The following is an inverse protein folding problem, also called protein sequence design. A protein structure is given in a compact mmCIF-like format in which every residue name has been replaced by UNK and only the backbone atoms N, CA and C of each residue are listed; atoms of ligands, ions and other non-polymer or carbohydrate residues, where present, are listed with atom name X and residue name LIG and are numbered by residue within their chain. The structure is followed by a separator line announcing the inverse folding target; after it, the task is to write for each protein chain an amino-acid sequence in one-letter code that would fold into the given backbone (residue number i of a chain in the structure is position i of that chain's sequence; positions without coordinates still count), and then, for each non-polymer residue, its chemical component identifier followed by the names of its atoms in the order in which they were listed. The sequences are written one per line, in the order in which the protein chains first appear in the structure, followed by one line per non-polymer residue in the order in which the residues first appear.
data_IF_369113593529
#
_entry.id   IF_369113593529
#
_cell.length_a   1.000
_cell.length_b   1.000
_cell.length_c   1.000
_cell.angle_alpha   90.00
_cell.angle_beta   90.00
_cell.angle_gamma   90.00
#
_symmetry.space_group_name_H-M   'P 1'
#
loop_
_entity.id
_entity.type
_entity.pdbx_description
1 polymer ?
#
# COMPACT_ATOMS: atom_id res chain seq x y z
N UNK A 1 11.83 -14.70 -37.32
CA UNK A 1 11.67 -13.63 -36.91
C UNK A 1 13.22 -12.64 -36.35
N UNK A 2 12.47 -11.70 -36.71
CA UNK A 2 13.92 -10.97 -36.23
C UNK A 2 14.83 -10.75 -34.78
N UNK A 3 15.29 -11.28 -34.35
CA UNK A 3 16.03 -11.27 -32.65
C UNK A 3 15.52 -9.71 -32.15
N UNK A 4 16.06 -8.82 -32.63
CA UNK A 4 15.31 -7.99 -31.98
C UNK A 4 14.11 -7.38 -31.67
N UNK A 5 13.18 -7.66 -32.77
CA UNK A 5 11.69 -8.20 -32.39
C UNK A 5 11.11 -8.64 -31.58
N UNK A 6 11.72 -10.06 -31.54
CA UNK A 6 11.44 -11.22 -30.54
C UNK A 6 11.40 -10.68 -29.11
N UNK A 7 13.34 -9.71 -28.86
CA UNK A 7 13.08 -9.23 -27.48
C UNK A 7 11.98 -7.89 -26.91
N UNK A 8 12.04 -7.14 -27.80
CA UNK A 8 10.83 -5.90 -28.10
C UNK A 8 9.45 -6.42 -27.34
N UNK A 9 9.24 -7.84 -28.13
CA UNK A 9 7.87 -8.97 -27.70
C UNK A 9 7.99 -8.66 -26.41
N UNK A 10 8.91 -9.86 -25.84
CA UNK A 10 9.44 -10.15 -24.89
C UNK A 10 9.13 -9.67 -23.43
N UNK A 11 9.65 -8.29 -23.97
CA UNK A 11 10.31 -6.84 -23.02
C UNK A 11 8.94 -6.18 -22.72
N UNK A 12 7.89 -6.24 -23.60
CA UNK A 12 6.75 -6.15 -23.29
C UNK A 12 5.59 -6.83 -22.39
N UNK A 13 6.52 -8.06 -22.81
CA UNK A 13 5.33 -8.93 -21.84
C UNK A 13 5.43 -8.71 -20.59
N UNK A 14 6.98 -8.45 -20.03
CA UNK A 14 7.34 -8.62 -19.00
C UNK A 14 6.60 -7.31 -17.97
N UNK A 15 6.83 -6.20 -18.69
CA UNK A 15 6.24 -5.08 -18.37
C UNK A 15 4.42 -5.31 -18.43
N UNK A 16 4.10 -5.83 -18.95
CA UNK A 16 2.78 -6.55 -18.77
C UNK A 16 2.12 -7.08 -17.41
N UNK A 17 3.28 -7.73 -17.08
CA UNK A 17 2.88 -9.03 -16.05
C UNK A 17 2.98 -7.83 -14.75
N UNK A 18 4.38 -6.96 -15.19
CA UNK A 18 4.53 -5.73 -13.56
C UNK A 18 3.32 -5.09 -13.86
N UNK A 19 2.21 -4.37 -14.89
CA UNK A 19 1.48 -3.86 -14.76
C UNK A 19 -0.13 -4.83 -13.96
N UNK A 20 0.03 -5.65 -14.15
CA UNK A 20 -0.65 -6.84 -13.92
C UNK A 20 -1.28 -7.01 -12.22
N UNK A 21 -2.28 -6.45 -11.86
CA UNK A 21 -2.65 -6.71 -10.15
C UNK A 21 -2.52 -8.52 -10.19
N UNK A 22 -1.68 -8.55 -8.96
CA UNK A 22 -1.73 -10.18 -8.79
C UNK A 22 -0.95 -11.19 -9.19
N UNK A 23 -0.22 -11.12 -10.51
CA UNK A 23 0.33 -11.86 -11.06
C UNK A 23 2.02 -11.69 -10.34
N UNK A 24 2.35 -12.91 -10.16
CA UNK A 24 3.39 -13.57 -9.54
C UNK A 24 4.23 -14.46 -10.30
N UNK A 25 5.44 -14.44 -10.10
CA UNK A 25 6.36 -15.04 -10.73
C UNK A 25 6.04 -16.94 -10.22
N UNK A 26 6.17 -17.14 -9.19
CA UNK A 26 5.70 -18.71 -8.82
C UNK A 26 4.59 -19.14 -9.81
N UNK A 27 3.60 -18.24 -9.99
CA UNK A 27 2.44 -19.44 -10.31
C UNK A 27 2.94 -18.92 -12.47
N UNK A 28 3.46 -18.70 -12.45
CA UNK A 28 4.06 -17.97 -14.17
C UNK A 28 5.06 -18.64 -14.34
N UNK A 29 5.66 -19.28 -15.09
CA UNK A 29 6.98 -19.79 -15.73
C UNK A 29 6.90 -19.03 -16.72
N UNK A 30 6.19 -18.50 -17.35
CA UNK A 30 6.67 -17.60 -18.62
C UNK A 30 6.94 -16.15 -17.35
N UNK A 31 6.63 -15.96 -16.82
CA UNK A 31 7.05 -14.48 -16.20
C UNK A 31 8.04 -14.47 -15.19
N UNK A 32 8.01 -15.92 -14.67
CA UNK A 32 9.38 -16.47 -14.07
C UNK A 32 10.71 -16.43 -14.86
N UNK A 33 10.89 -16.78 -16.12
CA UNK A 33 11.59 -16.77 -17.18
C UNK A 33 11.83 -15.79 -17.91
N UNK A 34 11.71 -14.61 -17.70
CA UNK A 34 11.63 -12.90 -18.68
C UNK A 34 12.32 -12.86 -17.68
N UNK A 35 11.62 -12.32 -16.33
CA UNK A 35 12.33 -11.87 -14.95
C UNK A 35 13.52 -12.14 -14.44
N UNK A 36 14.11 -13.48 -14.75
CA UNK A 36 15.09 -14.33 -14.89
C UNK A 36 16.12 -13.61 -15.39
N UNK A 37 15.86 -13.38 -16.61
CA UNK A 37 16.60 -13.50 -18.29
C UNK A 37 16.61 -11.36 -17.87
N UNK A 38 15.75 -10.80 -17.16
CA UNK A 38 15.67 -9.27 -17.07
C UNK A 38 16.94 -9.00 -15.94
N UNK A 39 17.13 -10.22 -15.17
CA UNK A 39 18.40 -9.61 -14.05
C UNK A 39 19.29 -10.05 -14.62
N UNK A 40 20.03 -11.47 -15.90
CA UNK A 40 20.92 -11.72 -16.02
C UNK A 40 21.30 -11.15 -17.33
N UNK A 41 21.01 -11.06 -18.22
CA UNK A 41 20.93 -11.22 -19.57
C UNK A 41 21.45 -9.15 -19.67
N UNK A 42 22.23 -8.80 -19.98
CA UNK A 42 22.53 -6.93 -19.96
C UNK A 42 21.64 -6.38 -21.20
N UNK A 43 21.71 -6.73 -22.58
CA UNK A 43 21.08 -6.82 -23.39
C UNK A 43 19.62 -6.67 -23.96
N UNK A 44 18.78 -7.93 -22.79
CA UNK A 44 17.59 -8.35 -22.70
C UNK A 44 17.09 -6.79 -21.54
N UNK A 45 18.31 -6.65 -20.62
CA UNK A 45 17.41 -5.59 -19.84
C UNK A 45 17.72 -4.21 -20.30
N UNK A 46 18.34 -4.14 -21.39
CA UNK A 46 18.20 -2.55 -21.70
C UNK A 46 17.54 -2.15 -22.76
N UNK A 47 16.53 -3.27 -23.11
CA UNK A 47 15.37 -3.24 -24.06
C UNK A 47 14.17 -3.46 -22.98
N UNK A 48 14.12 -4.22 -22.11
CA UNK A 48 12.57 -3.82 -21.16
C UNK A 48 13.06 -2.36 -20.38
N UNK A 49 13.96 -1.87 -19.97
CA UNK A 49 14.55 -0.09 -19.47
C UNK A 49 13.63 0.61 -20.97
N UNK A 50 14.36 0.18 -22.23
CA UNK A 50 13.84 1.17 -23.17
C UNK A 50 12.11 1.40 -22.91
N UNK A 51 11.62 -0.21 -22.84
CA UNK A 51 9.92 -0.22 -22.89
C UNK A 51 9.48 0.54 -21.86
N UNK A 52 10.12 0.43 -20.22
CA UNK A 52 9.75 1.03 -19.42
C UNK A 52 9.95 2.65 -19.24
N UNK A 53 10.88 3.40 -19.41
CA UNK A 53 11.08 4.83 -20.10
C UNK A 53 10.00 4.96 -21.33
N UNK A 54 9.57 4.57 -22.45
CA UNK A 54 8.71 4.95 -23.21
C UNK A 54 7.42 4.77 -23.03
N UNK A 55 6.88 3.92 -21.67
CA UNK A 55 6.16 3.90 -21.04
C UNK A 55 5.66 5.02 -19.96
N UNK A 56 6.64 5.76 -19.63
CA UNK A 56 6.67 6.89 -18.08
C UNK A 56 6.57 5.83 -17.51
N UNK A 57 7.14 4.93 -17.21
CA UNK A 57 7.42 4.24 -15.70
C UNK A 57 8.66 3.80 -15.65
N UNK A 58 8.75 3.56 -14.32
CA UNK A 58 10.64 3.43 -13.79
C UNK A 58 10.40 2.08 -12.96
N UNK A 59 11.70 1.12 -13.11
CA UNK A 59 11.52 0.25 -12.45
C UNK A 59 11.62 0.27 -11.03
N UNK A 60 10.95 -0.25 -9.84
CA UNK A 60 11.41 -0.10 -8.35
C UNK A 60 12.25 -0.90 -7.55
N UNK A 61 11.64 -1.94 -8.24
CA UNK A 61 12.12 -3.89 -7.76
C UNK A 61 12.08 -4.67 -8.93
N UNK A 62 12.81 -5.66 -9.04
CA UNK A 62 13.05 -6.72 -9.79
C UNK A 62 13.77 -7.96 -9.14
N UNK A 63 13.13 -8.16 -7.93
CA UNK A 63 12.99 -9.10 -7.16
C UNK A 63 12.73 -10.67 -7.44
N UNK A 64 13.02 -11.80 -6.87
CA UNK A 64 12.03 -13.27 -7.58
C UNK A 64 10.97 -12.99 -7.01
N UNK A 65 10.22 -12.12 -6.21
CA UNK A 65 8.96 -11.88 -6.12
C UNK A 65 8.40 -11.16 -7.01
N UNK A 66 8.77 -10.41 -8.10
CA UNK A 66 8.10 -9.74 -9.11
C UNK A 66 8.82 -9.07 -9.82
N UNK A 67 8.50 -8.43 -10.65
CA UNK A 67 8.69 -6.68 -11.24
C UNK A 67 7.63 -5.58 -10.85
N UNK A 68 8.30 -4.68 -10.25
CA UNK A 68 7.29 -3.60 -9.70
C UNK A 68 7.94 -2.51 -10.08
N UNK A 69 7.30 -1.61 -10.61
CA UNK A 69 6.58 -0.41 -11.47
C UNK A 69 6.12 0.51 -10.92
N UNK A 70 6.75 1.43 -11.01
CA UNK A 70 5.97 2.92 -11.10
C UNK A 70 5.56 3.24 -12.01
N UNK A 71 4.44 4.94 -11.60
CA UNK A 71 4.34 5.75 -13.32
C UNK A 71 5.53 7.11 -12.62
N UNK A 72 5.86 7.48 -13.81
CA UNK A 72 6.75 8.72 -13.64
C UNK A 72 6.17 10.14 -13.71
N UNK A 73 5.97 11.10 -13.02
CA UNK A 73 5.13 12.57 -13.31
C UNK A 73 4.63 12.41 -15.05
N UNK A 74 3.64 12.58 -14.93
CA UNK A 74 2.98 12.98 -16.29
C UNK A 74 2.72 11.63 -17.23
N UNK A 75 2.83 10.92 -16.36
CA UNK A 75 2.85 9.63 -17.42
C UNK A 75 1.08 9.03 -17.23
N UNK A 76 0.54 8.34 -18.15
CA UNK A 76 -1.04 7.83 -18.34
C UNK A 76 -1.13 6.95 -17.51
N UNK A 77 -0.20 6.12 -16.67
CA UNK A 77 -0.03 5.02 -15.51
C UNK A 77 -0.65 5.58 -14.56
N UNK A 78 -0.11 6.89 -14.33
CA UNK A 78 -0.21 7.80 -12.46
C UNK A 78 -1.29 8.12 -12.59
N UNK A 79 -2.07 6.95 -11.52
CA UNK A 79 -3.00 7.19 -10.82
C UNK A 79 -3.68 8.52 -10.54
N UNK A 80 -4.98 9.51 -10.88
CA UNK A 80 -5.53 10.43 -10.80
C UNK A 80 -6.61 10.12 -9.39
N UNK A 81 -6.32 11.41 -9.01
CA UNK A 81 -7.07 11.34 -7.28
C UNK A 81 -8.78 11.12 -8.22
N UNK A 82 -9.47 11.58 -9.01
CA UNK A 82 -10.21 10.94 -10.33
C UNK A 82 -11.28 9.41 -10.10
N UNK A 83 -9.88 8.88 -11.06
CA UNK A 83 -9.94 7.57 -10.64
C UNK A 83 -9.80 6.26 -9.11
N UNK A 84 -9.71 7.07 -8.42
CA UNK A 84 -10.15 6.12 -7.08
C UNK A 84 -11.51 6.13 -6.42
N UNK A 85 -12.35 7.17 -6.40
CA UNK A 85 -13.72 6.95 -6.33
C UNK A 85 -14.26 8.59 -7.23
N UNK A 86 -15.13 8.14 -7.92
CA UNK A 86 -16.04 9.17 -8.77
C UNK A 86 -16.97 10.06 -7.61
N UNK A 87 -17.16 11.18 -7.69
CA UNK A 87 -17.63 12.01 -6.38
C UNK A 87 -17.41 12.39 -4.94
N UNK A 88 -16.63 11.79 -4.67
CA UNK A 88 -15.75 12.41 -3.46
C UNK A 88 -15.67 13.64 -3.17
N UNK A 89 -15.99 14.11 -1.72
CA UNK A 89 -15.87 15.69 -1.41
C UNK A 89 -14.30 16.20 -1.20
N UNK A 90 -14.02 17.10 -0.90
CA UNK A 90 -12.78 17.99 -0.70
C UNK A 90 -11.98 16.55 0.59
N UNK A 91 -13.08 16.86 1.28
CA UNK A 91 -12.98 16.34 2.78
C UNK A 91 -12.37 14.53 2.89
N UNK A 92 -13.33 14.08 2.20
CA UNK A 92 -13.14 12.32 2.05
C UNK A 92 -12.13 11.89 1.68
N UNK A 93 -11.45 13.25 0.23
CA UNK A 93 -9.95 12.90 -0.11
C UNK A 93 -9.35 13.12 0.73
N UNK A 94 -9.39 14.29 1.28
CA UNK A 94 -8.20 14.18 2.28
C UNK A 94 -7.61 13.29 3.45
N UNK A 95 -9.36 12.64 3.82
CA UNK A 95 -9.22 11.53 4.94
C UNK A 95 -8.90 10.26 4.07
N UNK A 96 -9.19 9.81 2.80
CA UNK A 96 -8.49 8.75 2.15
C UNK A 96 -7.11 9.25 1.53
N UNK A 97 -6.50 10.10 2.00
CA UNK A 97 -4.87 10.14 1.63
C UNK A 97 -4.31 10.50 3.17
N UNK A 98 -5.02 10.57 4.12
CA UNK A 98 -4.79 10.47 5.65
C UNK A 98 -4.82 8.55 5.86
N UNK A 99 -5.55 8.64 5.48
CA UNK A 99 -5.73 7.01 5.85
C UNK A 99 -4.38 6.05 4.80
N UNK A 100 -4.30 6.09 3.49
CA UNK A 100 -2.96 4.97 3.25
C UNK A 100 -2.24 5.52 3.50
N UNK A 101 -1.71 6.82 3.67
CA UNK A 101 -0.11 6.88 5.01
C UNK A 101 -0.45 6.73 6.34
N UNK A 102 -1.44 6.66 6.75
CA UNK A 102 -1.50 5.54 8.30
C UNK A 102 -1.35 4.22 7.80
N UNK A 103 -1.77 3.68 7.28
CA UNK A 103 -1.87 2.16 6.97
C UNK A 103 -0.41 1.14 6.35
N UNK A 104 0.67 2.67 6.06
CA UNK A 104 1.94 2.48 5.26
C UNK A 104 2.86 2.81 6.99
N UNK A 105 2.44 3.69 7.28
CA UNK A 105 2.89 3.94 8.70
C UNK A 105 2.97 2.89 9.65
N UNK A 106 1.53 2.33 9.57
CA UNK A 106 1.22 1.29 10.72
C UNK A 106 2.13 0.29 10.14
N UNK A 107 2.14 -0.47 9.31
CA UNK A 107 2.51 -1.47 8.77
C UNK A 107 4.47 -1.25 8.57
N UNK A 108 4.97 -0.31 8.28
CA UNK A 108 6.58 0.14 8.30
C UNK A 108 6.77 1.46 8.96
N UNK A 109 6.54 1.88 10.53
CA UNK A 109 6.75 2.66 11.18
C UNK A 109 8.01 3.24 11.29
N UNK A 110 9.17 2.56 10.65
CA UNK A 110 10.61 2.85 10.68
C UNK A 110 11.38 2.34 9.63
N UNK A 111 12.48 3.10 9.51
CA UNK A 111 13.28 2.99 8.27
C UNK A 111 13.35 1.63 8.52
N UNK A 112 13.97 0.91 9.14
CA UNK A 112 14.38 -0.40 9.81
C UNK A 112 12.96 -1.85 9.37
N UNK A 113 12.20 -1.15 9.69
CA UNK A 113 11.05 -1.80 9.01
C UNK A 113 10.73 -2.20 7.95
N UNK A 114 11.15 -1.17 7.34
CA UNK A 114 11.20 -1.32 5.40
C UNK A 114 12.36 -1.80 4.22
N UNK A 115 13.04 -1.90 5.64
CA UNK A 115 14.66 -2.55 4.67
C UNK A 115 14.18 -4.31 5.14
N UNK A 116 13.09 -4.68 6.49
CA UNK A 116 13.08 -5.91 6.86
C UNK A 116 12.15 -6.53 6.01
N UNK A 117 12.07 -7.84 5.71
CA UNK A 117 11.39 -8.99 5.48
C UNK A 117 10.52 -9.87 5.83
N UNK A 118 10.06 -9.33 6.84
CA UNK A 118 9.17 -9.66 7.90
C UNK A 118 8.24 -9.56 7.80
N UNK A 119 6.96 -10.25 7.73
CA UNK A 119 5.15 -10.36 7.35
C UNK A 119 4.99 -9.23 8.52
N UNK A 120 4.21 -8.32 7.78
CA UNK A 120 3.47 -7.26 8.21
C UNK A 120 2.24 -7.61 8.20
N UNK A 121 1.27 -7.79 9.51
CA UNK A 121 -0.17 -7.89 8.97
C UNK A 121 -0.56 -6.67 10.11
N UNK A 122 -1.95 -6.03 9.70
CA UNK A 122 -3.16 -5.18 9.80
C UNK A 122 -4.18 -5.38 9.75
N UNK A 123 -5.51 -5.31 10.75
CA UNK A 123 -6.64 -5.05 10.85
C UNK A 123 -7.20 -3.92 10.40
N UNK A 124 -8.51 -3.79 10.42
CA UNK A 124 -9.18 -2.89 10.29
C UNK A 124 -9.17 -1.85 11.78
N UNK A 125 -10.03 -2.65 12.62
CA UNK A 125 -9.34 -2.00 14.03
C UNK A 125 -8.13 -1.26 14.62
N UNK A 126 -7.10 -2.37 14.29
CA UNK A 126 -6.01 -2.01 14.70
C UNK A 126 -5.22 -0.76 14.11
N UNK A 127 -5.60 -0.12 12.58
CA UNK A 127 -5.10 0.81 12.10
C UNK A 127 -5.90 1.89 12.35
N UNK A 128 -7.50 1.78 12.72
CA UNK A 128 -8.43 2.50 13.11
C UNK A 128 -7.79 3.22 14.09
N UNK A 129 -7.33 2.73 15.59
CA UNK A 129 -7.13 2.93 16.72
C UNK A 129 -5.83 3.44 16.67
N UNK A 130 -4.47 3.26 15.65
CA UNK A 130 -3.20 3.64 15.19
C UNK A 130 -3.86 4.96 14.99
N UNK A 131 -4.47 5.43 14.18
CA UNK A 131 -4.91 6.75 13.20
C UNK A 131 -5.72 7.55 13.93
N UNK A 132 -5.56 6.84 15.14
CA UNK A 132 -7.12 8.21 16.29
C UNK A 132 -5.67 8.54 17.38
N UNK A 133 -5.49 7.66 17.97
CA UNK A 133 -3.99 7.91 18.52
C UNK A 133 -2.70 8.73 18.07
N UNK A 134 -2.63 8.77 17.13
CA UNK A 134 -1.83 9.73 16.30
C UNK A 134 -2.44 11.13 16.16
N UNK A 135 -3.91 11.05 15.22
CA UNK A 135 -4.46 11.99 15.24
C UNK A 135 -4.73 13.09 16.39
N UNK A 136 -4.91 12.37 17.68
CA UNK A 136 -4.90 12.72 19.39
C UNK A 136 -3.71 13.16 19.37
N UNK A 137 -2.75 12.85 19.31
CA UNK A 137 -1.10 13.26 19.63
C UNK A 137 -0.92 14.11 19.01
N UNK A 138 -1.27 14.40 17.51
CA UNK A 138 -0.93 15.63 16.63
C UNK A 138 -2.34 16.66 17.38
N UNK A 139 -2.87 16.48 17.44
CA UNK A 139 -4.11 17.84 18.59
C UNK A 139 -3.50 18.02 19.73
N UNK A 140 -2.88 17.02 20.40
CA UNK A 140 -2.25 17.56 21.64
C UNK A 140 -1.17 18.56 21.47
N UNK A 141 -0.32 18.19 20.67
CA UNK A 141 1.22 19.05 20.12
C UNK A 141 0.19 20.36 19.73
N UNK A 142 -0.55 20.33 19.12
CA UNK A 142 -0.41 21.80 18.17
C UNK A 142 -2.17 23.28 18.57
N UNK A 143 -3.04 21.87 19.11
CA UNK A 143 -3.94 22.61 19.80
C UNK A 143 -4.87 22.82 18.47
N UNK A 144 -5.95 24.06 19.00
CA UNK A 144 -6.45 24.74 18.16
C UNK A 144 -5.76 25.92 17.20
N UNK A 145 -4.32 25.67 17.38
CA UNK A 145 -3.67 26.99 16.20
C UNK A 145 -4.01 26.98 14.83
N UNK A 146 -3.25 28.27 14.11
CA UNK A 146 -3.56 28.00 12.79
C UNK A 146 -2.79 26.69 12.18
N UNK A 147 -3.34 26.28 11.21
CA UNK A 147 -2.99 25.14 10.09
C UNK A 147 -1.21 25.44 9.91
N UNK A 148 -0.09 24.33 10.35
CA UNK A 148 1.28 24.29 9.59
C UNK A 148 1.87 24.97 8.24
N UNK A 149 1.64 26.17 7.73
CA UNK A 149 2.06 26.76 6.54
C UNK A 149 2.63 25.77 5.37
N UNK A 150 3.16 24.89 6.14
CA UNK A 150 4.45 23.91 5.62
C UNK A 150 3.34 22.70 5.36
N UNK A 151 1.88 22.08 6.11
CA UNK A 151 1.41 21.07 5.82
C UNK A 151 -0.01 21.44 6.55
N UNK A 152 -0.72 22.29 5.40
CA UNK A 152 -1.59 22.73 5.78
C UNK A 152 -2.72 21.42 5.33
N UNK A 153 -2.62 20.67 4.81
CA UNK A 153 -3.64 19.30 3.98
C UNK A 153 -3.33 18.22 5.15
N UNK A 154 -2.71 18.06 5.85
CA UNK A 154 -2.00 17.09 6.44
C UNK A 154 -3.34 17.27 7.84
N UNK A 155 -2.60 18.35 8.60
CA UNK A 155 -3.68 18.95 9.53
C UNK A 155 -4.59 18.83 9.51
N UNK A 156 -5.46 19.43 8.31
CA UNK A 156 -6.76 19.74 7.81
C UNK A 156 -7.32 18.05 8.20
N UNK A 157 -6.84 17.21 7.39
CA UNK A 157 -7.16 15.95 7.42
C UNK A 157 -7.27 15.26 8.77
N UNK A 158 -6.08 15.06 9.44
CA UNK A 158 -6.15 14.54 11.10
C UNK A 158 -7.44 15.25 11.68
N UNK A 159 -7.31 16.31 11.58
CA UNK A 159 -8.53 17.41 12.48
C UNK A 159 -9.95 17.06 12.02
N UNK A 160 -10.14 16.84 10.53
CA UNK A 160 -11.05 15.89 10.07
C UNK A 160 -11.41 14.61 10.96
N UNK A 161 -10.34 13.89 10.56
CA UNK A 161 -10.60 12.21 10.84
C UNK A 161 -11.16 12.28 12.29
N UNK A 162 -10.53 12.79 13.48
CA UNK A 162 -10.83 13.11 15.15
C UNK A 162 -12.27 13.32 14.54
N UNK A 163 -13.20 14.18 13.97
CA UNK A 163 -14.68 14.52 14.14
C UNK A 163 -15.30 13.59 13.50
N UNK A 164 -14.40 12.59 12.51
CA UNK A 164 -15.68 11.93 11.61
C UNK A 164 -15.87 10.97 12.93
N UNK A 165 -17.12 9.78 13.24
CA UNK A 165 -17.33 8.83 13.53
C UNK A 165 -16.59 7.78 13.29
N UNK A 166 -15.98 6.85 14.53
CA UNK A 166 -15.39 5.44 14.13
C UNK A 166 -15.85 4.62 13.58
N UNK A 167 -17.07 4.27 14.35
CA UNK A 167 -17.53 3.07 13.81
C UNK A 167 -19.30 3.37 13.95
N UNK A 168 -20.00 3.16 12.94
CA UNK A 168 -21.36 3.36 12.92
C UNK A 168 -22.00 1.83 13.03
N UNK A 169 -22.63 1.48 14.46
CA UNK A 169 -23.38 0.43 14.15
C UNK A 169 -24.66 0.74 13.20
N UNK A 170 -24.80 0.20 12.21
CA UNK A 170 -26.14 0.41 11.24
C UNK A 170 -27.03 -0.43 11.82
N UNK A 171 -28.52 -0.32 11.88
CA UNK A 171 -29.67 -1.42 11.62
C UNK A 171 -29.82 -2.20 10.82
N UNK A 172 -29.11 -2.42 9.46
CA UNK A 172 -28.70 -3.28 8.75
C UNK A 172 -26.85 -3.57 8.84
N UNK A 173 -26.68 -4.06 9.82
CA UNK A 173 -25.53 -4.47 10.39
C UNK A 173 -24.22 -4.47 9.28
N UNK A 174 -24.05 -3.21 8.42
CA UNK A 174 -22.95 -2.77 7.59
C UNK A 174 -22.70 -1.52 7.84
N UNK A 175 -20.88 -1.39 8.49
CA UNK A 175 -20.32 -0.16 9.12
C UNK A 175 -20.59 0.76 7.85
N UNK A 176 -21.38 2.05 8.20
CA UNK A 176 -21.42 3.36 7.61
C UNK A 176 -20.12 3.21 6.54
N UNK A 177 -20.54 3.41 5.40
CA UNK A 177 -19.34 3.90 3.94
C UNK A 177 -18.66 5.03 4.75
N UNK A 178 -19.40 5.63 5.46
CA UNK A 178 -19.06 6.82 5.77
C UNK A 178 -18.27 7.06 7.28
N UNK A 179 -18.29 5.72 7.82
CA UNK A 179 -17.38 5.85 9.18
C UNK A 179 -15.65 5.54 8.77
N UNK A 180 -14.25 6.15 9.64
CA UNK A 180 -13.50 6.24 9.38
C UNK A 180 -12.93 4.20 9.33
N UNK A 181 -13.29 3.79 9.85
CA UNK A 181 -13.49 2.14 10.06
C UNK A 181 -13.81 1.54 8.74
N UNK A 182 -15.26 2.38 8.21
CA UNK A 182 -15.68 1.99 6.98
C UNK A 182 -14.34 2.40 5.59
N UNK A 183 -13.86 3.81 5.64
CA UNK A 183 -13.18 3.92 4.79
C UNK A 183 -11.70 3.41 5.08
N UNK A 184 -11.19 2.93 6.03
CA UNK A 184 -9.86 1.96 6.22
C UNK A 184 -10.29 0.79 5.39
N UNK A 185 -10.92 -0.26 5.92
CA UNK A 185 -11.97 -1.07 4.96
C UNK A 185 -11.77 -1.09 3.82
N UNK A 186 -12.51 -0.25 3.54
CA UNK A 186 -12.41 0.16 1.64
C UNK A 186 -10.92 0.49 1.36
N UNK A 187 -10.09 0.94 1.49
CA UNK A 187 -8.67 1.47 1.36
C UNK A 187 -8.44 -0.08 1.40
N UNK A 188 -8.21 -1.20 2.63
CA UNK A 188 -6.97 -2.65 2.51
C UNK A 188 -8.07 -3.51 1.32
N UNK A 189 -9.42 -3.13 1.03
CA UNK A 189 -9.82 -3.95 0.06
C UNK A 189 -9.62 -3.92 -1.43
N UNK A 190 -9.08 -2.23 -1.51
CA UNK A 190 -8.89 -1.15 -3.04
C UNK A 190 -6.92 -2.00 -2.98
N UNK A 191 -6.28 -1.51 -2.16
CA UNK A 191 -4.96 -2.36 -1.86
C UNK A 191 -5.16 -3.77 -1.92
N UNK A 192 -5.80 -5.06 -1.70
CA UNK A 192 -5.89 -6.35 -1.83
C UNK A 192 -6.45 -6.12 -3.72
N UNK A 193 -7.30 -5.37 -4.35
CA UNK A 193 -6.93 -4.89 -5.13
C UNK A 193 -6.36 -5.01 -6.45
N UNK A 194 -5.54 -4.36 -5.82
CA UNK A 194 -4.02 -4.28 -6.66
C UNK A 194 -2.96 -4.76 -6.24
N UNK A 195 -2.87 -6.05 -5.58
CA UNK A 195 -2.36 -6.84 -5.08
C UNK A 195 -1.21 -6.39 -4.11
N UNK A 196 -1.18 -5.38 -3.44
CA UNK A 196 -0.39 -5.01 -2.68
C UNK A 196 -1.18 -5.62 -1.20
N UNK A 197 -1.75 -5.99 -0.54
CA UNK A 197 -2.35 -6.60 0.38
C UNK A 197 -2.87 -7.79 0.14
N UNK A 198 -3.06 -8.92 0.83
CA UNK A 198 -3.52 -9.79 1.14
C UNK A 198 -4.85 -10.24 2.04
N UNK A 199 -6.12 -10.34 2.18
CA UNK A 199 -7.17 -10.65 3.02
C UNK A 199 -6.59 -11.69 3.51
N UNK A 200 -6.79 -11.87 5.00
CA UNK A 200 -6.31 -13.68 5.36
C UNK A 200 -7.13 -13.56 6.75
N UNK A 201 -8.16 -12.85 7.03
CA UNK A 201 -8.88 -13.47 7.53
C UNK A 201 -10.14 -11.95 7.98
N UNK A 202 -11.95 -12.50 8.43
CA UNK A 202 -12.88 -11.48 8.53
C UNK A 202 -12.30 -10.71 10.09
N UNK A 203 -11.98 -11.10 11.31
CA UNK A 203 -11.64 -10.91 12.24
C UNK A 203 -11.27 -9.36 12.08
N UNK A 204 -11.93 -8.36 13.13
CA UNK A 204 -11.51 -6.96 13.50
C UNK A 204 -11.62 -6.12 11.99
N UNK A 205 -13.14 -6.15 11.41
CA UNK A 205 -13.27 -5.81 10.34
C UNK A 205 -12.55 -5.89 9.13
N UNK A 206 -11.68 -6.71 9.25
CA UNK A 206 -10.55 -7.61 8.45
C UNK A 206 -9.31 -7.72 8.68
N UNK A 207 -8.28 -8.63 8.81
CA UNK A 207 -7.10 -8.57 8.83
C UNK A 207 -6.28 -8.58 8.06
N UNK A 208 -5.52 -8.23 7.40
CA UNK A 208 -4.74 -7.98 5.79
C UNK A 208 -3.14 -8.28 6.13
N UNK A 209 -2.18 -9.21 5.30
CA UNK A 209 -0.73 -8.96 4.97
C UNK A 209 -0.04 -8.39 3.94
N UNK A 210 0.78 -7.11 4.54
CA UNK A 210 1.08 -6.63 3.36
C UNK A 210 2.26 -7.67 2.45
N UNK A 211 2.44 -7.39 1.05
CA UNK A 211 2.95 -8.17 0.40
C UNK A 211 4.29 -6.76 -0.14
N UNK A 212 5.06 -8.34 -0.53
CA UNK A 212 6.64 -7.40 -0.98
C UNK A 212 6.58 -6.24 -1.87
N UNK A 213 5.74 -6.35 -3.34
CA UNK A 213 5.31 -4.94 -3.83
C UNK A 213 5.27 -3.84 -3.24
N UNK A 214 3.89 -4.20 -1.92
CA UNK A 214 3.57 -3.02 -0.67
C UNK A 214 4.41 -2.25 -0.55
N UNK A 215 5.34 -3.07 0.60
CA UNK A 215 6.69 -2.56 1.46
C UNK A 215 8.19 -1.64 -0.01
N UNK A 216 8.22 -1.89 -1.47
CA UNK A 216 8.88 -1.77 -2.15
C UNK A 216 7.73 -0.18 -2.51
N UNK A 217 6.42 -0.26 -3.06
CA UNK A 217 6.01 1.35 -2.83
C UNK A 217 5.97 2.30 -1.85
N UNK A 218 6.15 1.40 -0.59
CA UNK A 218 5.85 2.54 0.79
C UNK A 218 7.29 3.25 0.96
N UNK A 219 8.00 2.72 0.35
CA UNK A 219 10.07 3.10 0.36
C UNK A 219 10.09 4.71 -0.40
N UNK A 220 9.04 4.77 -1.70
CA UNK A 220 8.46 6.05 -2.00
C UNK A 220 8.08 6.60 -1.38
N UNK A 221 7.26 6.55 -0.54
CA UNK A 221 5.48 7.29 0.37
C UNK A 221 6.84 7.64 1.18
N UNK A 222 7.58 6.62 1.78
CA UNK A 222 8.60 7.11 3.21
C UNK A 222 9.13 8.33 3.41
N UNK A 223 9.72 9.07 1.82
CA UNK A 223 10.39 9.99 1.66
C UNK A 223 9.41 11.28 1.90
N UNK A 224 7.84 11.22 1.91
CA UNK A 224 7.39 12.24 2.63
C UNK A 224 7.13 12.80 3.35
N UNK A 225 6.97 14.10 3.62
CA UNK A 225 6.95 14.76 4.90
C UNK A 225 5.68 14.21 6.07
N UNK A 226 4.35 13.82 5.31
CA UNK A 226 3.08 13.18 5.55
C UNK A 226 3.30 11.93 6.05
N UNK A 227 4.28 11.14 5.49
CA UNK A 227 4.62 10.07 5.90
C UNK A 227 5.46 10.09 7.42
N UNK A 228 6.43 10.81 7.51
CA UNK A 228 7.57 11.17 8.69
C UNK A 228 6.72 11.75 9.90
N UNK A 229 5.90 12.79 9.74
CA UNK A 229 5.30 12.95 10.20
C UNK A 229 3.98 11.96 11.24
N UNK A 230 3.52 11.39 10.57
CA UNK A 230 2.32 10.29 11.10
C UNK A 230 3.51 9.28 11.81
N UNK A 231 4.14 8.61 11.27
CA UNK A 231 4.84 7.88 11.87
C UNK A 231 5.57 8.27 13.16
N UNK A 232 5.93 9.22 13.22
CA UNK A 232 6.91 9.71 14.25
C UNK A 232 5.82 10.01 15.38
N UNK A 233 4.52 10.89 14.81
CA UNK A 233 3.15 10.73 15.82
C UNK A 233 2.98 9.77 16.12
N UNK A 234 2.96 8.43 15.76
CA UNK A 234 2.89 7.46 16.41
C UNK A 234 3.73 6.50 17.22
N UNK A 235 4.66 7.13 17.84
CA UNK A 235 5.84 6.60 18.30
C UNK A 235 5.73 5.30 19.01
N UNK A 236 6.97 5.00 19.60
CA UNK A 236 7.57 3.46 20.03
C UNK A 236 6.32 2.79 20.26
N UNK A 237 4.96 2.82 20.45
CA UNK A 237 4.06 2.02 20.66
C UNK A 237 3.38 1.39 19.43
N UNK A 238 4.15 0.91 18.55
CA UNK A 238 3.50 0.30 17.44
C UNK A 238 3.45 -0.87 18.29
N UNK A 239 2.01 -2.05 18.24
CA UNK A 239 1.98 -2.87 18.57
C UNK A 239 2.39 -4.35 17.75
N UNK A 240 3.23 -5.12 18.62
CA UNK A 240 3.56 -6.43 18.23
C UNK A 240 2.92 -6.98 17.66
N UNK A 241 1.94 -6.93 17.77
CA UNK A 241 0.75 -7.96 16.49
C UNK A 241 0.89 -7.54 15.03
N UNK A 242 2.09 -6.56 14.94
CA UNK A 242 2.39 -6.17 13.25
C UNK A 242 3.59 -7.19 12.52
N UNK A 243 3.85 -7.53 13.83
CA UNK A 243 5.01 -9.42 13.79
C UNK A 243 4.69 -10.20 14.02
N UNK A 244 3.05 -10.11 14.54
CA UNK A 244 2.94 -11.81 15.59
C UNK A 244 1.79 -12.40 15.32
N UNK A 245 1.23 -12.43 13.85
CA UNK A 245 0.33 -13.49 13.45
C UNK A 245 0.68 -14.61 12.37
N UNK A 246 1.70 -14.92 12.55
CA UNK A 246 2.37 -16.23 12.20
C UNK A 246 2.23 -17.76 12.38
N UNK A 247 2.33 -17.47 13.68
CA UNK A 247 2.05 -18.89 15.03
C UNK A 247 0.96 -19.53 15.46
N UNK A 248 -0.32 -19.42 14.42
CA UNK A 248 -1.64 -20.00 14.85
C UNK A 248 -2.32 -20.34 13.53
N UNK A 249 -1.75 -21.49 12.76
CA UNK A 249 -2.61 -22.55 11.66
C UNK A 249 -1.97 -23.39 11.33
N UNK A 250 -1.52 -24.23 11.88
CA UNK A 250 -0.96 -25.63 11.68
C UNK A 250 -0.75 -26.68 12.82
N UNK A 251 -2.37 -26.89 12.79
CA UNK A 251 -2.16 -28.14 13.86
C UNK A 251 -4.41 -28.47 14.12
N UNK A 252 -4.04 -29.82 13.37
CA UNK A 252 -5.56 -30.35 13.30
C UNK A 252 -5.89 -31.21 12.20
N UNK A 253 -4.60 -31.77 12.09
CA UNK A 253 -4.94 -33.79 13.11
C UNK A 253 -6.07 -34.36 12.19
N UNK A 254 -5.57 -34.99 11.19
CA UNK A 254 -6.33 -36.51 10.58
C UNK A 254 -6.09 -37.01 11.86
N UNK A 255 -6.94 -37.86 12.60
CA UNK A 255 -7.04 -39.04 12.75
C UNK A 255 -8.65 -39.47 13.35
N UNK A 256 -9.19 -40.78 13.02
CA UNK A 256 -10.34 -40.97 13.10
C UNK A 256 -11.12 -42.04 11.51
#
# INVERSE_FOLDING_TARGET
MNPAALDAGAAATLVAFGLTPRARPANDTTYLDLLSRYRTDRDFGAVVDSVVEGLGLVVLDSSELGLVLAPTAGSVFAQRLADYRSSLSVQDRLLHGLIHVGIAAYCYPTAAALLDEDVRVASVSAVERFLRDAAQRLHARHGDADPDPDQPELEQAWRLYLRRQPIRETSDGRAGVSTTGGMIKHAMERLTDQGLLQRISDAEGGTYRALHRYRVGVRELAATEAYRTLAGAAGDDVPAEAGAAAAGGAAGEGEG
#
